data_IF_726692626513
#
_entry.id   IF_726692626513
#
_cell.length_a   1.000
_cell.length_b   1.000
_cell.length_c   1.000
_cell.angle_alpha   90.00
_cell.angle_beta   90.00
_cell.angle_gamma   90.00
#
_symmetry.space_group_name_H-M   'P 1'
#
loop_
_entity.id
_entity.type
_entity.pdbx_description
1 polymer ?
#
# COMPACT_ATOMS: atom_id res chain seq x y z
N UNK A 1 -18.34 17.99 3.74
CA UNK A 1 -16.97 18.37 3.64
C UNK A 1 -16.44 18.69 2.37
N UNK A 2 -15.60 19.89 2.77
CA UNK A 2 -15.51 20.95 2.22
C UNK A 2 -14.50 20.58 0.81
N UNK A 3 -14.21 21.34 -0.42
CA UNK A 3 -14.05 21.17 -1.22
C UNK A 3 -12.00 20.74 -1.15
N UNK A 4 -12.06 21.57 -0.44
CA UNK A 4 -10.14 21.84 -0.31
C UNK A 4 -9.60 20.28 0.54
N UNK A 5 -10.81 20.36 1.48
CA UNK A 5 -10.96 18.26 1.93
C UNK A 5 -11.22 17.56 1.16
N UNK A 6 -12.25 17.44 0.43
CA UNK A 6 -12.09 16.15 -0.48
C UNK A 6 -10.50 16.57 -1.41
N UNK A 7 -10.22 17.43 -1.95
CA UNK A 7 -9.05 17.28 -2.72
C UNK A 7 -7.73 16.56 -2.19
N UNK A 8 -7.84 17.25 -0.55
CA UNK A 8 -6.85 16.36 0.08
C UNK A 8 -6.95 15.20 0.49
N UNK A 9 -8.56 14.31 0.73
CA UNK A 9 -8.26 12.95 1.07
C UNK A 9 -8.34 12.38 -0.32
N UNK A 10 -9.07 12.68 -1.83
CA UNK A 10 -8.44 12.48 -2.97
C UNK A 10 -7.03 12.00 -3.25
N UNK A 11 -5.65 12.88 -2.88
CA UNK A 11 -4.71 12.79 -2.63
C UNK A 11 -3.81 11.88 -2.06
N UNK A 12 -4.71 11.86 -0.73
CA UNK A 12 -4.26 10.51 0.30
C UNK A 12 -4.48 9.26 -0.50
N UNK A 13 -5.94 9.02 -1.04
CA UNK A 13 -6.20 8.03 -1.47
C UNK A 13 -5.41 7.39 -2.53
N UNK A 14 -5.28 8.24 -3.21
CA UNK A 14 -4.76 8.22 -4.44
C UNK A 14 -2.66 7.45 -3.87
N UNK A 15 -2.22 8.44 -3.20
CA UNK A 15 -0.88 8.09 -2.50
C UNK A 15 -0.65 6.59 -1.57
N UNK A 16 -2.59 6.47 -1.00
CA UNK A 16 -2.22 4.75 -0.51
C UNK A 16 -3.03 3.68 -1.22
N UNK A 17 -3.36 4.00 -2.72
CA UNK A 17 -3.56 3.47 -3.67
C UNK A 17 -2.38 2.50 -3.89
N UNK A 18 -1.30 3.84 -4.41
CA UNK A 18 -0.06 3.45 -5.37
C UNK A 18 0.58 2.64 -4.32
N UNK A 19 0.82 3.18 -2.78
CA UNK A 19 1.26 2.20 -1.57
C UNK A 19 1.31 0.67 -1.51
N UNK A 20 0.07 0.29 -2.02
CA UNK A 20 -0.81 -0.52 -1.66
C UNK A 20 -0.09 -1.91 -3.19
N UNK A 21 -0.33 -0.80 -4.50
CA UNK A 21 -0.02 -1.51 -5.85
C UNK A 21 2.24 -1.31 -5.56
N UNK A 22 2.83 -0.82 -4.91
CA UNK A 22 4.02 -1.03 -4.76
C UNK A 22 4.09 -2.41 -3.58
N UNK A 23 3.29 -2.61 -2.83
CA UNK A 23 3.36 -3.35 -1.88
C UNK A 23 3.20 -5.05 -2.39
N UNK A 24 2.12 -4.89 -3.58
CA UNK A 24 2.06 -6.08 -4.24
C UNK A 24 2.96 -6.27 -5.12
N UNK A 25 3.98 -5.55 -5.72
CA UNK A 25 4.97 -5.64 -6.43
C UNK A 25 6.31 -6.24 -5.84
N UNK A 26 6.35 -5.89 -4.55
CA UNK A 26 7.42 -6.80 -3.56
C UNK A 26 6.71 -7.67 -3.22
N UNK A 27 5.48 -8.40 -2.85
CA UNK A 27 5.35 -9.73 -2.53
C UNK A 27 5.41 -10.27 -3.74
N UNK A 28 4.64 -10.06 -5.01
CA UNK A 28 5.08 -10.91 -6.13
C UNK A 28 6.72 -11.12 -6.56
N UNK A 29 7.53 -10.38 -6.48
CA UNK A 29 8.83 -10.83 -6.64
C UNK A 29 9.87 -11.77 -5.64
N UNK A 30 9.02 -11.48 -4.13
CA UNK A 30 9.38 -12.32 -2.55
C UNK A 30 8.48 -14.04 -3.47
N UNK A 31 7.79 -13.80 -4.35
CA UNK A 31 7.14 -15.38 -4.34
C UNK A 31 8.31 -15.66 -6.09
N UNK A 32 8.71 -14.91 -6.33
CA UNK A 32 9.33 -15.19 -7.77
C UNK A 32 10.83 -15.28 -7.13
N UNK A 33 11.31 -14.85 -6.34
CA UNK A 33 12.86 -14.50 -6.12
C UNK A 33 13.51 -15.94 -5.34
N UNK A 34 12.63 -15.12 -3.50
CA UNK A 34 12.81 -16.23 -2.77
C UNK A 34 12.27 -17.58 -2.75
N UNK A 35 11.61 -17.91 -3.73
CA UNK A 35 11.24 -19.91 -4.00
C UNK A 35 10.55 -20.49 -2.29
N UNK A 36 10.23 -19.41 -1.86
CA UNK A 36 10.10 -20.21 -0.35
C UNK A 36 8.37 -19.95 0.18
N UNK A 37 7.43 -20.31 0.38
CA UNK A 37 6.05 -19.70 0.51
C UNK A 37 5.28 -18.84 -0.77
N UNK A 38 5.80 -19.44 -1.38
CA UNK A 38 5.30 -18.71 -3.04
C UNK A 38 3.34 -18.71 -2.51
N UNK A 39 3.07 -19.27 -2.63
CA UNK A 39 1.31 -19.49 -2.33
C UNK A 39 0.89 -18.07 -1.39
N UNK A 40 1.60 -17.92 0.13
CA UNK A 40 1.31 -16.70 0.97
C UNK A 40 1.71 -15.50 0.12
N UNK A 41 2.90 -15.48 -0.48
CA UNK A 41 3.13 -14.30 -1.34
C UNK A 41 2.33 -13.76 -1.86
N UNK A 42 2.05 -14.46 -3.20
CA UNK A 42 0.73 -14.30 -4.32
C UNK A 42 -0.52 -13.91 -3.38
N UNK A 43 -0.97 -15.00 -2.59
CA UNK A 43 -2.14 -14.04 -1.60
C UNK A 43 -2.37 -13.13 -1.33
N UNK A 44 -0.66 -12.53 -0.38
CA UNK A 44 -0.91 -10.98 0.12
C UNK A 44 -0.70 -10.19 -1.25
N UNK A 45 0.23 -10.30 -2.32
CA UNK A 45 -0.12 -9.44 -3.61
C UNK A 45 -1.34 -9.18 -3.88
N UNK A 46 -2.40 -10.20 -4.01
CA UNK A 46 -3.85 -10.39 -4.73
C UNK A 46 -4.60 -9.77 -3.51
N UNK A 47 -4.51 -9.42 -2.40
CA UNK A 47 -4.86 -9.10 -0.92
C UNK A 47 -4.49 -7.49 -1.49
N UNK A 48 -3.40 -7.42 -1.86
CA UNK A 48 -2.84 -5.87 -1.94
C UNK A 48 -3.85 -4.81 -3.19
N UNK A 49 -3.70 -5.98 -4.26
CA UNK A 49 -4.23 -5.35 -5.23
C UNK A 49 -5.82 -4.80 -5.34
N UNK A 50 -6.72 -5.72 -4.73
CA UNK A 50 -7.93 -5.66 -4.22
C UNK A 50 -7.85 -4.29 -3.39
N UNK A 51 -6.82 -4.27 -2.47
CA UNK A 51 -6.98 -3.29 -1.90
C UNK A 51 -6.91 -1.79 -2.70
N UNK A 52 -6.24 -1.85 -3.36
CA UNK A 52 -5.78 -0.31 -4.19
C UNK A 52 -6.97 -0.16 -5.05
N UNK A 53 -7.78 -1.27 -6.05
CA UNK A 53 -8.45 -1.06 -6.47
C UNK A 53 -9.93 -0.48 -5.64
N UNK A 54 -9.97 -0.85 -4.69
CA UNK A 54 -10.84 -0.49 -3.62
C UNK A 54 -10.88 1.03 -3.47
N UNK A 55 -9.70 1.84 -3.56
CA UNK A 55 -9.09 3.02 -2.83
C UNK A 55 -9.29 3.78 -4.50
N UNK A 56 -9.30 3.31 -5.57
CA UNK A 56 -9.38 3.82 -6.38
C UNK A 56 -10.55 4.43 -6.76
N UNK A 57 -11.56 3.45 -6.41
CA UNK A 57 -13.22 2.82 -6.69
C UNK A 57 -13.63 4.01 -5.30
N UNK A 58 -13.02 4.33 -4.17
CA UNK A 58 -13.56 5.39 -3.32
C UNK A 58 -13.39 6.80 -3.66
N UNK A 59 -12.01 7.07 -4.60
CA UNK A 59 -11.55 8.36 -4.92
C UNK A 59 -12.29 8.78 -5.86
N UNK A 60 -12.84 7.83 -6.74
CA UNK A 60 -13.90 7.91 -7.78
C UNK A 60 -15.27 8.30 -7.43
N UNK A 61 -15.51 7.59 -6.23
CA UNK A 61 -17.05 8.04 -5.60
C UNK A 61 -17.18 9.24 -4.50
N UNK A 62 -15.57 9.73 -4.42
CA UNK A 62 -15.51 11.02 -3.71
C UNK A 62 -15.41 12.17 -4.19
N UNK A 63 -15.06 12.24 -5.76
CA UNK A 63 -14.85 12.73 -6.68
C UNK A 63 -16.68 13.50 -7.41
N UNK A 64 -17.63 12.17 -7.48
CA UNK A 64 -18.54 12.52 -7.75
C UNK A 64 -19.56 13.16 -6.98
N UNK A 65 -18.80 12.40 -5.77
CA UNK A 65 -19.89 13.38 -4.71
C UNK A 65 -19.53 13.19 -3.03
N UNK A 66 -18.89 14.58 -3.03
CA UNK A 66 -18.13 14.64 -1.95
C UNK A 66 -18.73 14.71 -0.37
N UNK A 67 -20.29 15.21 -0.42
CA UNK A 67 -20.99 15.39 0.26
C UNK A 67 -21.62 14.17 1.30
N UNK A 68 -21.38 12.77 0.41
CA UNK A 68 -21.44 11.47 1.18
C UNK A 68 -20.65 11.05 2.21
N UNK A 69 -19.26 11.68 2.51
CA UNK A 69 -18.01 11.53 2.67
C UNK A 69 -18.36 12.24 3.98
N UNK A 70 -17.18 11.53 5.15
CA UNK A 70 -16.53 12.37 6.16
C UNK A 70 -15.09 12.18 6.10
N UNK A 71 -14.83 12.97 6.72
CA UNK A 71 -12.94 13.37 6.78
C UNK A 71 -13.04 12.55 8.30
N UNK A 72 -12.07 11.32 8.09
CA UNK A 72 -11.78 10.53 9.04
C UNK A 72 -10.37 10.97 9.69
N UNK A 73 -9.83 10.04 10.27
CA UNK A 73 -8.48 10.52 10.43
C UNK A 73 -7.24 10.60 9.61
N UNK A 74 -6.90 12.01 9.42
CA UNK A 74 -6.05 11.90 8.81
C UNK A 74 -4.79 11.20 8.57
N UNK A 75 -4.20 10.56 7.57
CA UNK A 75 -3.01 9.85 7.18
C UNK A 75 -2.23 11.13 6.25
N UNK A 76 -1.11 11.49 6.96
CA UNK A 76 -0.49 12.34 5.83
C UNK A 76 0.66 12.03 4.85
N UNK A 77 0.18 12.68 3.82
CA UNK A 77 0.61 11.91 2.43
C UNK A 77 2.15 11.76 2.55
N UNK A 78 2.60 12.89 3.12
CA UNK A 78 4.43 12.81 3.08
C UNK A 78 4.76 11.10 3.82
N UNK A 79 3.54 11.12 4.97
CA UNK A 79 4.47 9.64 5.82
C UNK A 79 3.77 8.42 4.64
N UNK A 80 3.39 8.58 3.48
CA UNK A 80 2.65 7.53 2.91
C UNK A 80 3.87 7.69 1.93
N UNK A 81 4.13 8.22 1.07
CA UNK A 81 5.08 8.43 0.49
C UNK A 81 6.48 8.31 0.96
N UNK A 82 7.17 8.57 2.29
CA UNK A 82 8.04 7.72 3.01
C UNK A 82 7.68 6.17 3.22
N UNK A 83 6.67 5.60 3.39
CA UNK A 83 6.98 4.28 3.41
C UNK A 83 6.33 3.81 1.87
N UNK A 84 6.09 4.25 0.72
CA UNK A 84 6.52 3.91 -0.29
C UNK A 84 7.88 3.35 -1.02
N UNK A 85 8.49 4.94 -0.44
CA UNK A 85 10.08 4.47 -0.71
C UNK A 85 10.44 3.47 -0.28
N UNK A 86 9.88 3.23 1.25
CA UNK A 86 11.08 2.22 1.87
C UNK A 86 10.52 0.74 1.29
N UNK A 87 8.97 0.84 0.64
CA UNK A 87 8.79 -0.41 -0.27
C UNK A 87 9.75 -0.70 -1.62
N UNK A 88 10.03 0.01 -2.94
CA UNK A 88 10.96 0.52 -3.45
C UNK A 88 12.55 0.29 -2.78
N UNK A 89 13.15 0.93 -2.12
CA UNK A 89 14.31 0.20 -1.46
C UNK A 89 14.33 -1.03 -1.15
N UNK A 90 13.63 -1.55 -0.37
CA UNK A 90 13.12 -2.98 -0.16
C UNK A 90 13.13 -4.44 -1.11
N UNK A 91 12.73 -4.04 -2.53
CA UNK A 91 12.82 -4.58 -3.62
C UNK A 91 13.92 -4.24 -4.16
N UNK A 92 14.60 -3.23 -4.44
CA UNK A 92 15.93 -3.25 -4.66
C UNK A 92 16.91 -4.38 -3.87
N UNK A 93 16.78 -4.09 -2.84
CA UNK A 93 17.45 -5.11 -1.79
C UNK A 93 17.54 -6.58 -2.27
N UNK A 94 16.03 -6.82 -2.44
CA UNK A 94 15.47 -8.25 -2.56
C UNK A 94 16.14 -8.76 -4.43
N UNK A 95 16.19 -7.99 -4.85
CA UNK A 95 16.62 -8.10 -6.63
C UNK A 95 17.87 -7.82 -6.54
N UNK A 96 18.74 -7.68 -5.85
CA UNK A 96 20.00 -7.79 -5.33
C UNK A 96 20.54 -8.71 -4.26
N UNK A 97 19.44 -9.66 -3.79
CA UNK A 97 19.62 -11.09 -2.89
C UNK A 97 20.18 -10.50 -1.78
N UNK A 98 19.39 -9.64 -1.33
CA UNK A 98 20.36 -9.17 0.09
C UNK A 98 19.32 -9.30 1.30
N UNK A 99 18.18 -9.54 0.85
CA UNK A 99 16.97 -9.90 1.46
C UNK A 99 16.81 -11.56 1.78
N UNK A 100 16.69 -12.35 3.06
CA UNK A 100 15.87 -13.64 3.04
C UNK A 100 14.83 -13.55 3.63
N UNK A 101 14.17 -14.85 3.23
CA UNK A 101 12.47 -14.98 3.96
C UNK A 101 12.46 -14.56 4.96
N UNK A 102 12.88 -14.83 5.75
CA UNK A 102 12.70 -14.25 7.45
C UNK A 102 12.69 -12.56 7.57
N UNK A 103 13.67 -12.64 6.48
CA UNK A 103 13.59 -10.80 6.64
C UNK A 103 12.29 -10.68 6.01
N UNK A 104 11.88 -10.58 4.63
CA UNK A 104 11.26 -10.33 3.87
C UNK A 104 10.18 -10.33 4.41
N UNK A 105 9.96 -11.55 5.39
CA UNK A 105 8.25 -11.78 5.99
C UNK A 105 8.42 -10.91 7.29
N UNK A 106 9.61 -10.46 7.62
CA UNK A 106 9.26 -9.77 8.90
C UNK A 106 8.93 -8.18 8.36
N UNK A 107 9.73 -7.90 7.04
CA UNK A 107 9.21 -6.83 6.53
C UNK A 107 7.41 -6.25 6.02
N UNK A 108 7.62 -7.56 5.82
CA UNK A 108 5.59 -7.76 5.45
C UNK A 108 4.62 -7.72 6.59
N UNK A 109 4.63 -8.14 7.95
CA UNK A 109 4.34 -7.87 9.08
C UNK A 109 4.24 -6.50 9.28
N UNK A 110 5.67 -5.59 8.92
CA UNK A 110 5.40 -4.59 9.81
C UNK A 110 4.90 -3.60 8.95
N UNK A 111 4.79 -3.59 7.51
CA UNK A 111 4.01 -3.06 6.87
C UNK A 111 2.41 -3.03 6.80
N UNK A 112 2.22 -4.23 6.66
CA UNK A 112 0.99 -4.67 7.30
C UNK A 112 0.34 -3.96 8.61
N UNK A 113 1.10 -4.17 9.81
CA UNK A 113 0.92 -3.91 10.92
C UNK A 113 0.81 -2.07 11.08
N UNK A 114 1.37 -1.08 10.18
CA UNK A 114 1.82 0.25 9.82
C UNK A 114 0.40 0.69 9.20
N UNK A 115 -0.18 0.01 8.16
CA UNK A 115 -1.09 0.11 7.63
C UNK A 115 -2.69 0.07 8.66
N UNK A 116 -2.86 -0.53 9.17
CA UNK A 116 -3.78 -0.59 10.16
C UNK A 116 -3.41 -0.06 11.72
N UNK A 117 -2.63 0.45 11.93
CA UNK A 117 -2.54 1.36 12.74
C UNK A 117 -2.62 2.78 12.52
N UNK A 118 -2.70 2.97 11.35
CA UNK A 118 -3.05 4.62 10.35
C UNK A 118 -4.54 4.30 10.25
N UNK A 119 -5.22 3.48 10.45
CA UNK A 119 -7.04 3.54 10.08
C UNK A 119 -7.70 4.12 11.28
#
# INVERSE_FOLDING_TARGET
MLPGEARKVEELMGAMALLEQEMAVFYESCAEILGEDEALWRDLAAAERLHAQFLQEMKALLKSDPSHFQVGRPMNPVAVRTVIQGVRDNLKKLKNQELTQKKALFLARDLERSILESQ
#
